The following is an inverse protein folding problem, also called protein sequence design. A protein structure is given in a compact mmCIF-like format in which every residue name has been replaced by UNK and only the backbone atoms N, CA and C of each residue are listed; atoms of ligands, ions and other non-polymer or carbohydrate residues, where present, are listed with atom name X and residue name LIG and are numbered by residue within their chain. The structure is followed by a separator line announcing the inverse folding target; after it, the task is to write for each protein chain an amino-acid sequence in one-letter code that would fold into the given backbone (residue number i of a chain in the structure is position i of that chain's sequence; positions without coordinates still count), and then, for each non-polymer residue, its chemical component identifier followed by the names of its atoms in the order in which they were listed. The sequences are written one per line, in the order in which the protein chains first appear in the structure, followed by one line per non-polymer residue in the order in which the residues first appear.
data_IF_995846727661
#
_entry.id   IF_995846727661
#
_cell.length_a   1.000
_cell.length_b   1.000
_cell.length_c   1.000
_cell.angle_alpha   90.00
_cell.angle_beta   90.00
_cell.angle_gamma   90.00
#
_symmetry.space_group_name_H-M   'P 1'
#
loop_
_entity.id
_entity.type
_entity.pdbx_description
1 polymer ?
#
# COMPACT_ATOMS: atom_id res chain seq x y z
N UNK A 1 17.92 20.47 55.51
CA UNK A 1 16.84 21.51 54.57
C UNK A 1 15.58 20.78 54.99
N UNK A 2 14.42 20.45 55.04
CA UNK A 2 13.19 19.24 53.97
C UNK A 2 13.30 19.50 53.28
N UNK A 3 12.80 18.76 51.53
CA UNK A 3 12.24 19.45 50.62
C UNK A 3 11.08 20.10 50.52
N UNK A 4 10.20 21.32 50.09
CA UNK A 4 9.20 21.68 50.57
C UNK A 4 8.11 20.66 49.96
N UNK A 5 7.18 20.27 50.82
CA UNK A 5 6.01 19.06 50.54
C UNK A 5 5.53 19.06 49.12
N UNK A 6 5.99 20.65 47.99
CA UNK A 6 5.10 20.25 47.13
C UNK A 6 6.05 19.45 45.37
N UNK A 7 7.36 19.45 45.80
CA UNK A 7 8.46 19.15 45.52
C UNK A 7 8.30 16.99 45.17
N UNK A 8 8.02 16.81 46.62
CA UNK A 8 7.61 15.32 46.92
C UNK A 8 6.23 14.87 45.97
N UNK A 9 5.47 15.67 46.04
CA UNK A 9 4.14 15.04 45.87
C UNK A 9 4.24 15.26 44.48
N UNK A 10 4.95 15.71 43.47
CA UNK A 10 5.30 15.75 42.06
C UNK A 10 6.36 14.91 41.72
N UNK A 11 7.26 14.68 42.58
CA UNK A 11 8.08 13.33 42.43
C UNK A 11 7.55 12.08 42.39
N UNK A 12 6.35 11.92 43.35
CA UNK A 12 6.10 10.43 43.49
C UNK A 12 4.22 10.36 42.78
N UNK A 13 3.92 11.27 42.17
CA UNK A 13 2.66 10.91 41.04
C UNK A 13 3.39 11.54 39.86
N UNK A 14 4.56 11.85 39.46
CA UNK A 14 5.32 12.47 38.33
C UNK A 14 5.19 11.04 37.54
N UNK A 15 5.96 9.71 37.65
CA UNK A 15 5.97 8.60 37.06
C UNK A 15 4.16 7.85 36.45
N UNK A 16 3.47 8.21 37.31
CA UNK A 16 1.80 7.79 37.34
C UNK A 16 1.10 8.78 36.16
N UNK A 17 1.52 9.97 36.06
CA UNK A 17 1.05 10.96 35.68
C UNK A 17 1.60 10.73 34.22
N UNK A 18 2.98 11.02 34.17
CA UNK A 18 3.84 10.06 33.09
C UNK A 18 3.26 9.23 32.05
N UNK A 19 2.92 8.25 32.75
CA UNK A 19 2.29 7.19 32.08
C UNK A 19 0.72 7.63 31.26
N UNK A 20 -0.34 8.30 32.62
CA UNK A 20 -1.43 8.33 31.85
C UNK A 20 -1.08 9.25 31.06
N UNK A 21 -0.62 10.58 30.57
CA UNK A 21 -0.53 11.50 29.42
C UNK A 21 0.16 10.55 28.17
N UNK A 22 1.16 9.93 28.31
CA UNK A 22 1.48 8.85 27.47
C UNK A 22 0.37 7.70 26.32
N UNK A 23 -0.31 7.41 27.47
CA UNK A 23 -1.64 6.39 26.92
C UNK A 23 -2.84 7.23 26.54
N UNK A 24 -3.19 8.43 27.01
CA UNK A 24 -3.90 9.60 26.65
C UNK A 24 -3.56 9.56 25.16
N UNK A 25 -2.30 10.41 24.61
CA UNK A 25 -1.64 10.69 23.14
C UNK A 25 -1.58 9.39 22.57
N UNK A 26 -1.16 8.72 23.02
CA UNK A 26 -1.16 7.03 22.21
C UNK A 26 -2.32 7.04 21.85
N UNK A 27 -3.96 6.91 22.22
CA UNK A 27 -5.29 6.42 21.86
C UNK A 27 -5.61 7.77 20.74
N UNK A 28 -5.53 9.38 20.95
CA UNK A 28 -5.52 9.83 20.40
C UNK A 28 -4.51 9.85 19.26
N UNK A 29 -3.34 9.25 19.10
CA UNK A 29 -2.71 9.25 17.95
C UNK A 29 -3.12 7.52 17.05
N UNK A 30 -3.65 6.70 18.09
CA UNK A 30 -4.40 5.44 17.10
C UNK A 30 -5.17 5.68 16.59
N UNK A 31 -6.70 6.60 16.96
CA UNK A 31 -7.93 7.53 16.51
C UNK A 31 -7.56 8.06 15.12
N UNK A 32 -6.31 8.83 15.38
CA UNK A 32 -5.93 9.57 14.28
C UNK A 32 -5.35 8.29 13.02
N UNK A 33 -4.80 7.33 13.28
CA UNK A 33 -3.89 6.68 12.63
C UNK A 33 -5.14 5.43 11.87
N UNK A 34 -6.34 5.28 12.69
CA UNK A 34 -7.33 4.85 12.06
C UNK A 34 -8.00 5.10 11.00
N UNK A 35 -8.42 6.66 11.12
CA UNK A 35 -8.82 6.93 10.14
C UNK A 35 -8.22 7.31 8.94
N UNK A 36 -6.66 7.70 8.93
CA UNK A 36 -5.37 7.80 7.79
C UNK A 36 -5.70 6.04 7.02
N UNK A 37 -5.38 5.43 7.89
CA UNK A 37 -5.73 4.06 7.46
C UNK A 37 -6.35 3.53 6.28
N UNK A 38 -7.90 4.04 7.13
CA UNK A 38 -9.18 3.66 6.24
C UNK A 38 -8.96 4.65 4.99
N UNK A 39 -8.66 5.90 4.92
CA UNK A 39 -8.47 6.54 3.72
C UNK A 39 -7.60 5.88 2.34
N UNK A 40 -6.62 5.81 3.50
CA UNK A 40 -5.62 4.99 2.31
C UNK A 40 -5.87 3.99 1.95
N UNK A 41 -6.46 3.03 2.11
CA UNK A 41 -6.86 1.76 1.79
C UNK A 41 -7.85 1.92 0.45
N UNK A 42 -8.91 2.84 1.15
CA UNK A 42 -10.35 3.27 0.34
C UNK A 42 -9.13 3.78 -1.23
N UNK A 43 -8.82 4.72 -1.13
CA UNK A 43 -8.26 5.18 -2.37
C UNK A 43 -7.37 4.42 -3.16
N UNK A 44 -6.62 3.19 -2.24
CA UNK A 44 -6.36 2.60 -2.85
C UNK A 44 -7.24 1.54 -3.68
N UNK A 45 -7.86 1.18 -3.29
CA UNK A 45 -8.74 0.03 -3.82
C UNK A 45 -9.83 0.89 -4.93
N UNK A 46 -10.23 2.01 -4.61
CA UNK A 46 -10.80 2.97 -6.14
C UNK A 46 -9.56 3.18 -7.13
N UNK A 47 -8.03 2.99 -6.70
CA UNK A 47 -7.54 3.26 -7.75
C UNK A 47 -7.00 1.77 -8.42
N UNK A 48 -6.82 0.70 -7.80
CA UNK A 48 -7.09 -0.37 -8.47
C UNK A 48 -7.84 -0.99 -8.93
N UNK A 49 -8.89 -1.03 -8.52
CA UNK A 49 -10.27 -1.38 -8.98
C UNK A 49 -10.36 -0.52 -10.89
N UNK A 50 -10.25 0.61 -10.60
CA UNK A 50 -10.22 1.60 -11.53
C UNK A 50 -9.28 1.15 -12.46
N UNK A 51 -7.79 1.07 -12.00
CA UNK A 51 -6.52 0.28 -12.97
C UNK A 51 -6.48 -0.80 -13.60
N UNK A 52 -7.61 -1.33 -13.10
CA UNK A 52 -7.80 -2.87 -13.27
C UNK A 52 -6.78 -4.01 -14.89
N UNK A 53 -5.84 -4.35 -14.51
CA UNK A 53 -5.12 -4.70 -15.87
C UNK A 53 -4.56 -6.08 -15.99
N UNK A 54 -5.47 -6.59 -15.87
CA UNK A 54 -5.75 -8.49 -15.83
C UNK A 54 -7.16 -8.82 -16.52
N UNK A 55 -7.18 -9.23 -17.58
CA UNK A 55 -8.68 -9.38 -18.33
C UNK A 55 -8.62 -10.48 -17.16
N UNK A 56 -9.91 -10.84 -16.70
CA UNK A 56 -10.19 -12.39 -15.75
C UNK A 56 -11.46 -13.19 -16.53
N UNK A 57 -10.99 -14.32 -16.91
CA UNK A 57 -12.32 -14.87 -17.02
C UNK A 57 -13.13 -15.71 -16.03
N UNK A 58 -12.48 -16.04 -15.10
CA UNK A 58 -12.68 -16.75 -14.36
C UNK A 58 -12.01 -16.35 -12.59
N UNK A 59 -13.24 -16.59 -11.52
CA UNK A 59 -12.79 -16.29 -10.37
C UNK A 59 -12.98 -17.80 -9.33
N UNK A 60 -12.74 -18.51 -8.86
CA UNK A 60 -12.53 -19.94 -8.08
C UNK A 60 -12.32 -19.32 -6.89
N UNK A 61 -13.21 -20.28 -5.13
CA UNK A 61 -12.53 -19.70 -4.51
C UNK A 61 -12.94 -21.50 -3.69
N UNK A 62 -11.45 -22.01 -3.41
CA UNK A 62 -11.78 -22.99 -3.00
C UNK A 62 -11.22 -22.93 -1.34
N UNK A 63 -12.20 -23.00 -1.02
CA UNK A 63 -11.81 -22.74 0.93
C UNK A 63 -11.34 -21.24 1.06
N UNK A 64 -10.01 -21.62 1.78
CA UNK A 64 -8.93 -20.34 1.83
C UNK A 64 -8.16 -19.76 0.34
N UNK A 65 -8.38 -20.20 -0.60
CA UNK A 65 -7.55 -20.13 -2.18
C UNK A 65 -8.48 -19.27 -2.66
N UNK A 66 -7.96 -18.56 -3.16
CA UNK A 66 -8.89 -17.28 -4.32
C UNK A 66 -8.19 -17.33 -5.43
N UNK A 67 -8.43 -18.41 -6.85
CA UNK A 67 -8.04 -18.58 -7.97
C UNK A 67 -8.21 -17.03 -8.91
N UNK A 68 -7.57 -16.85 -9.36
CA UNK A 68 -7.77 -15.91 -10.66
C UNK A 68 -7.51 -16.16 -11.77
N UNK A 69 -8.57 -16.72 -12.64
CA UNK A 69 -8.07 -17.39 -14.33
C UNK A 69 -8.06 -16.19 -15.45
N UNK A 70 -6.63 -15.48 -15.72
CA UNK A 70 -6.93 -14.74 -16.65
C UNK A 70 -7.69 -15.23 -17.99
N UNK A 71 -8.31 -14.48 -18.77
CA UNK A 71 -8.79 -14.57 -20.05
C UNK A 71 -6.94 -14.26 -21.03
N UNK A 72 -7.25 -14.97 -21.94
CA UNK A 72 -6.58 -14.70 -23.33
C UNK A 72 -6.85 -13.77 -24.27
N UNK A 73 -8.14 -13.07 -24.04
CA UNK A 73 -8.84 -12.38 -24.99
C UNK A 73 -8.18 -11.05 -24.80
N UNK A 74 -7.47 -10.83 -26.25
CA UNK A 74 -6.87 -9.35 -26.87
C UNK A 74 -7.65 -8.20 -26.67
N UNK A 75 -8.21 -7.73 -26.14
CA UNK A 75 -8.70 -6.33 -25.40
C UNK A 75 -7.58 -5.60 -26.00
N UNK A 76 -8.20 -4.24 -27.39
CA UNK A 76 -6.88 -3.62 -27.51
C UNK A 76 -6.50 -2.33 -26.63
N UNK A 77 -6.84 -2.70 -25.27
CA UNK A 77 -6.91 -1.41 -24.23
C UNK A 77 -6.00 -1.94 -22.97
N UNK A 78 -4.60 -1.46 -22.67
CA UNK A 78 -4.17 -1.47 -21.28
C UNK A 78 -5.01 -2.02 -19.99
N UNK A 79 -5.87 -0.94 -19.89
CA UNK A 79 -6.70 -1.64 -18.73
C UNK A 79 -7.96 -2.23 -19.07
N UNK A 80 -8.19 -2.83 -18.23
CA UNK A 80 -9.47 -4.17 -18.32
C UNK A 80 -10.67 -3.43 -17.15
N UNK A 81 -11.43 -3.60 -17.30
CA UNK A 81 -12.82 -3.93 -16.44
C UNK A 81 -12.03 -5.42 -15.22
N UNK A 82 -12.82 -4.29 -14.13
CA UNK A 82 -12.61 -5.15 -12.66
C UNK A 82 -13.26 -6.32 -12.89
N UNK A 83 -13.43 -7.33 -12.60
CA UNK A 83 -14.50 -8.25 -12.46
C UNK A 83 -15.34 -7.98 -12.19
N UNK A 84 -16.07 -6.86 -11.63
CA UNK A 84 -17.17 -6.87 -10.32
C UNK A 84 -18.98 -7.69 -10.70
N UNK A 85 -18.39 -8.02 -12.15
CA UNK A 85 -19.95 -8.68 -13.01
C UNK A 85 -19.99 -10.41 -12.13
N UNK A 86 -18.62 -10.65 -11.33
CA UNK A 86 -18.55 -11.70 -11.23
C UNK A 86 -19.09 -12.60 -9.54
N UNK A 87 -19.74 -13.49 -9.30
CA UNK A 87 -20.18 -13.37 -7.94
C UNK A 87 -19.28 -13.49 -6.87
N UNK A 88 -19.14 -12.66 -5.88
CA UNK A 88 -17.94 -12.61 -5.25
C UNK A 88 -18.34 -11.66 -3.43
N UNK A 89 -17.89 -12.36 -2.50
CA UNK A 89 -17.81 -11.48 -1.26
C UNK A 89 -16.82 -10.43 -1.45
N UNK A 90 -17.10 -9.79 -0.60
CA UNK A 90 -16.53 -8.26 -0.36
C UNK A 90 -14.79 -8.73 -0.06
N UNK A 91 -14.57 -9.62 1.60
CA UNK A 91 -13.32 -10.09 1.59
C UNK A 91 -12.73 -10.79 0.29
N UNK A 92 -13.37 -11.58 -0.81
CA UNK A 92 -12.27 -11.48 -1.89
C UNK A 92 -12.43 -11.08 -2.77
N UNK A 93 -13.31 -10.01 -3.24
CA UNK A 93 -13.17 -8.97 -3.70
C UNK A 93 -11.64 -7.98 -3.41
N UNK A 94 -11.72 -7.45 -1.83
CA UNK A 94 -10.33 -6.96 -1.45
C UNK A 94 -9.56 -7.47 -1.65
N UNK A 95 -9.43 -8.98 -1.45
CA UNK A 95 -8.19 -9.64 -1.68
C UNK A 95 -7.51 -9.63 -3.26
N UNK A 96 -8.41 -9.29 -4.00
CA UNK A 96 -8.02 -9.70 -5.59
C UNK A 96 -7.27 -8.59 -5.73
N UNK A 97 -8.09 -7.20 -5.63
CA UNK A 97 -7.73 -5.60 -5.78
C UNK A 97 -6.47 -5.44 -5.14
N UNK A 98 -6.00 -6.06 -3.90
CA UNK A 98 -4.57 -6.43 -3.09
C UNK A 98 -3.72 -7.03 -3.79
N UNK A 99 -3.73 -7.88 -4.73
CA UNK A 99 -2.89 -9.20 -5.21
C UNK A 99 -2.26 -8.83 -5.91
N UNK A 100 -0.56 -9.00 -5.67
CA UNK A 100 0.84 -8.47 -6.36
C UNK A 100 1.08 -7.42 -6.04
N UNK A 101 0.35 -6.63 -4.99
CA UNK A 101 0.66 -4.67 -5.60
C UNK A 101 0.81 -4.47 -4.38
N UNK A 102 1.87 -5.40 -3.44
CA UNK A 102 1.87 -4.35 -1.65
C UNK A 102 2.68 -3.12 -1.83
N UNK A 103 3.61 -3.10 -2.95
CA UNK A 103 4.33 -1.70 -3.07
C UNK A 103 4.30 -0.81 -3.52
N UNK A 104 2.97 -0.97 -4.39
CA UNK A 104 2.23 0.01 -5.08
C UNK A 104 1.70 1.16 -4.22
N UNK A 105 1.09 1.13 -3.01
CA UNK A 105 0.74 1.85 -2.03
C UNK A 105 0.95 2.73 -1.51
N UNK A 106 2.72 1.87 -1.02
CA UNK A 106 3.88 2.83 -1.00
C UNK A 106 4.63 3.38 -1.67
N UNK A 107 4.45 3.37 -2.87
CA UNK A 107 5.28 4.12 -4.13
C UNK A 107 4.34 4.96 -4.49
N UNK A 108 2.86 4.47 -4.58
CA UNK A 108 1.85 6.07 -5.60
C UNK A 108 1.39 6.82 -4.49
N UNK A 109 1.24 6.70 -3.04
CA UNK A 109 0.44 7.35 -1.94
C UNK A 109 1.65 8.28 -1.20
N UNK A 110 3.08 8.31 -1.72
CA UNK A 110 4.15 8.71 -0.49
C UNK A 110 3.19 10.19 0.34
N UNK A 111 3.48 10.96 -1.03
CA UNK A 111 2.98 12.43 -0.79
C UNK A 111 1.71 12.29 0.36
N UNK A 112 0.76 11.59 0.03
CA UNK A 112 -0.33 11.33 0.59
C UNK A 112 -0.24 10.57 2.26
N UNK A 113 0.73 9.95 2.05
CA UNK A 113 1.11 9.16 3.65
C UNK A 113 1.52 10.58 4.32
N UNK A 114 2.64 10.89 3.88
CA UNK A 114 3.42 12.38 4.68
C UNK A 114 1.79 13.45 4.95
N UNK A 115 1.38 13.89 3.79
CA UNK A 115 0.20 14.99 4.53
C UNK A 115 -0.66 14.33 5.36
N UNK A 116 -0.78 13.19 5.54
CA UNK A 116 -2.01 12.23 6.61
C UNK A 116 -1.49 12.76 7.78
N UNK A 117 0.34 12.11 8.01
CA UNK A 117 0.43 12.87 9.33
C UNK A 117 1.54 13.69 9.35
N UNK A 118 1.18 14.62 8.67
CA UNK A 118 1.53 16.21 9.16
C UNK A 118 1.18 16.71 10.50
N UNK A 119 2.27 17.20 11.36
CA UNK A 119 2.15 17.37 12.64
C UNK A 119 2.22 16.76 13.39
N UNK A 120 2.43 15.09 12.98
CA UNK A 120 2.25 13.98 13.91
C UNK A 120 4.09 13.95 14.49
N UNK A 121 4.21 14.38 15.69
CA UNK A 121 5.40 13.62 15.67
C UNK A 121 5.75 12.13 16.20
N UNK A 122 6.19 11.38 14.86
CA UNK A 122 6.32 9.79 14.44
C UNK A 122 6.89 9.22 13.38
N UNK A 123 7.64 8.45 13.48
CA UNK A 123 8.78 7.95 12.84
C UNK A 123 7.81 7.26 11.83
N UNK A 124 7.94 7.49 10.45
CA UNK A 124 7.29 6.88 9.21
C UNK A 124 8.76 5.89 8.58
N UNK A 125 8.32 5.07 8.55
CA UNK A 125 9.30 3.70 7.98
C UNK A 125 8.47 2.68 6.78
N UNK A 126 8.99 2.24 5.75
CA UNK A 126 8.43 1.08 4.73
C UNK A 126 9.06 -0.42 5.07
N UNK A 127 8.83 -1.33 5.50
CA UNK A 127 9.31 -2.31 5.45
C UNK A 127 8.81 -3.69 4.93
N UNK A 128 9.75 -4.42 4.56
CA UNK A 128 9.55 -5.91 4.31
C UNK A 128 8.62 -7.19 5.29
N UNK A 129 8.00 -7.51 5.82
CA UNK A 129 7.40 -8.69 6.39
C UNK A 129 7.34 -10.06 5.74
N UNK A 130 7.90 -10.77 6.48
CA UNK A 130 7.18 -12.41 6.07
C UNK A 130 6.03 -12.87 6.79
N UNK A 131 5.18 -13.40 6.51
CA UNK A 131 3.87 -14.13 7.18
C UNK A 131 3.98 -15.70 7.35
N UNK A 132 4.10 -15.92 8.69
CA UNK A 132 3.67 -17.18 8.62
C UNK A 132 2.71 -18.16 9.06
N UNK A 133 2.07 -17.17 9.15
CA UNK A 133 0.16 -17.57 9.18
C UNK A 133 -0.54 -15.86 8.14
N UNK A 134 -1.47 -16.92 7.45
CA UNK A 134 -2.10 -16.28 6.47
C UNK A 134 -3.78 -17.21 6.86
N UNK A 135 -5.04 -16.76 6.12
CA UNK A 135 -6.32 -17.19 6.39
C UNK A 135 -7.23 -16.93 5.09
N UNK A 136 -6.04 -16.84 3.99
CA UNK A 136 -5.91 -16.57 2.92
C UNK A 136 -4.88 -16.27 1.80
N UNK A 137 -5.05 -17.26 1.08
CA UNK A 137 -4.32 -16.64 -0.59
C UNK A 137 -4.65 -16.21 -1.56
N UNK A 138 -4.19 -16.05 -2.72
CA UNK A 138 -4.16 -15.76 -3.94
C UNK A 138 -3.52 -15.92 -4.67
N UNK A 139 -4.23 -16.79 -5.96
CA UNK A 139 -3.31 -17.38 -6.99
C UNK A 139 -3.83 -17.16 -8.46
N UNK A 140 -3.00 -16.55 -9.18
CA UNK A 140 -3.21 -16.62 -10.62
C UNK A 140 -2.67 -17.78 -11.27
N UNK A 141 -3.77 -18.32 -12.42
CA UNK A 141 -3.78 -19.71 -12.97
C UNK A 141 -3.83 -19.38 -14.37
N UNK A 142 -2.64 -19.13 -15.12
CA UNK A 142 -2.94 -19.03 -16.28
C UNK A 142 -2.09 -20.54 -16.82
N UNK A 143 -2.96 -21.07 -18.35
CA UNK A 143 -2.87 -22.34 -19.13
C UNK A 143 -1.89 -22.23 -19.25
N UNK A 144 -1.37 -23.71 -18.95
CA UNK A 144 0.21 -24.04 -19.44
C UNK A 144 1.28 -23.49 -18.65
N UNK A 145 1.35 -22.81 -17.89
CA UNK A 145 1.87 -22.29 -16.99
C UNK A 145 1.36 -22.46 -15.32
N UNK A 146 3.01 -22.35 -14.22
CA UNK A 146 2.95 -23.04 -13.11
C UNK A 146 1.93 -22.13 -12.53
N UNK A 147 0.79 -22.20 -11.27
CA UNK A 147 0.05 -21.26 -10.46
C UNK A 147 1.22 -20.10 -9.90
N UNK A 148 0.73 -19.02 -9.52
CA UNK A 148 1.53 -18.01 -8.95
C UNK A 148 1.04 -17.61 -8.00
N UNK A 149 1.75 -17.78 -6.56
CA UNK A 149 1.23 -17.99 -5.45
C UNK A 149 1.56 -16.69 -4.86
N UNK A 150 0.30 -15.71 -4.33
CA UNK A 150 0.59 -14.30 -4.11
C UNK A 150 1.28 -14.05 -2.56
N UNK A 151 1.54 -15.25 -1.63
CA UNK A 151 1.84 -15.33 -0.32
C UNK A 151 3.27 -16.15 -0.52
N UNK A 152 4.02 -16.40 -1.67
CA UNK A 152 5.55 -16.91 -1.54
C UNK A 152 6.41 -15.63 -1.81
N UNK A 153 5.61 -14.51 -1.59
CA UNK A 153 6.43 -13.26 -1.77
C UNK A 153 6.72 -12.41 -0.45
N UNK A 154 7.62 -11.85 -0.31
CA UNK A 154 7.29 -11.09 0.92
C UNK A 154 6.54 -9.56 0.69
N UNK A 155 6.01 -9.44 2.59
CA UNK A 155 4.94 -8.60 1.97
C UNK A 155 5.15 -7.37 2.05
N UNK A 156 4.52 -6.41 2.04
CA UNK A 156 5.32 -4.38 1.84
C UNK A 156 4.09 -4.00 3.54
N UNK A 157 4.48 -3.12 3.89
CA UNK A 157 4.02 -2.56 5.11
C UNK A 157 4.28 -1.32 5.69
N UNK A 158 3.59 -0.38 6.31
CA UNK A 158 4.36 1.14 6.60
C UNK A 158 4.31 0.91 8.14
N UNK A 159 5.29 1.30 8.60
CA UNK A 159 5.71 1.45 10.12
C UNK A 159 6.05 2.40 10.89
N UNK A 160 4.69 3.04 11.78
CA UNK A 160 4.67 4.09 12.32
C UNK A 160 5.10 3.66 13.74
N UNK A 161 6.24 4.61 14.27
CA UNK A 161 7.15 4.39 15.69
C UNK A 161 7.22 5.52 16.37
N UNK A 162 6.10 5.62 17.29
CA UNK A 162 6.77 6.53 18.92
C UNK A 162 7.49 6.07 19.80
N UNK A 163 8.48 6.85 20.60
CA UNK A 163 8.34 6.43 21.89
C UNK A 163 8.10 5.03 23.08
N UNK A 164 8.24 3.81 22.51
CA UNK A 164 7.78 2.86 23.38
C UNK A 164 6.86 2.23 22.56
N UNK A 165 6.08 2.88 21.36
CA UNK A 165 5.02 1.83 20.76
C UNK A 165 5.43 1.78 19.07
N UNK A 166 4.76 0.95 18.53
CA UNK A 166 4.68 0.72 17.08
C UNK A 166 3.50 0.35 16.43
N UNK A 167 3.28 0.95 15.23
CA UNK A 167 1.74 0.32 14.90
C UNK A 167 2.33 0.14 13.15
N UNK A 168 1.70 -0.79 12.66
CA UNK A 168 1.92 -1.50 11.33
C UNK A 168 -0.07 -0.82 10.41
N UNK A 169 0.82 -0.20 9.34
CA UNK A 169 -0.37 0.16 8.31
C UNK A 169 0.26 -0.76 7.32
N UNK A 170 -0.92 -1.52 7.41
CA UNK A 170 -1.29 -2.95 6.19
C UNK A 170 -2.62 -2.67 5.06
N UNK A 171 -2.16 -1.88 4.15
CA UNK A 171 -2.91 -1.33 3.25
C UNK A 171 -3.84 -2.87 1.96
N UNK A 172 -2.43 -3.77 1.69
CA UNK A 172 -3.29 -4.73 0.62
C UNK A 172 -3.45 -6.46 1.59
N UNK A 173 -3.01 -6.28 3.09
CA UNK A 173 -3.19 -7.17 3.83
C UNK A 173 -4.13 -8.29 3.22
N UNK A 174 -5.14 -7.27 2.71
CA UNK A 174 -6.16 -8.52 2.32
C UNK A 174 -6.23 -9.49 1.64
N UNK A 175 -5.16 -9.41 0.51
CA UNK A 175 -4.50 -10.62 -0.43
C UNK A 175 -3.84 -12.07 0.66
N UNK A 176 -3.77 -11.79 1.94
CA UNK A 176 -3.45 -12.74 3.01
C UNK A 176 -4.78 -12.83 3.82
N UNK A 177 -5.63 -12.65 3.70
CA UNK A 177 -7.45 -12.71 4.56
C UNK A 177 -7.04 -11.54 6.10
N UNK A 178 -6.02 -11.11 6.27
CA UNK A 178 -5.47 -9.89 6.97
C UNK A 178 -6.98 -8.92 6.58
N UNK A 179 -7.83 -8.58 7.13
CA UNK A 179 -8.66 -7.16 6.81
C UNK A 179 -8.99 -5.76 7.92
N UNK A 180 -8.37 -6.32 8.40
CA UNK A 180 -7.78 -5.01 9.55
C UNK A 180 -6.33 -4.22 8.59
N UNK A 181 -6.61 -2.58 8.79
CA UNK A 181 -5.45 -2.26 8.51
C UNK A 181 -4.29 -1.70 9.15
N UNK A 182 -4.99 -1.10 10.55
CA UNK A 182 -3.99 -0.96 11.77
C UNK A 182 -3.90 -1.64 12.72
N UNK A 183 -2.88 -2.07 13.16
CA UNK A 183 -2.54 -3.12 14.58
C UNK A 183 -1.09 -2.23 15.25
N UNK A 184 -1.35 -2.84 15.96
CA UNK A 184 -0.09 -2.68 17.25
C UNK A 184 1.22 -3.66 16.71
N UNK A 185 2.29 -3.36 16.77
CA UNK A 185 3.03 -4.25 16.17
C UNK A 185 3.60 -5.73 16.77
N UNK A 186 2.78 -5.90 17.73
CA UNK A 186 3.11 -7.21 18.42
C UNK A 186 2.18 -7.71 18.35
N UNK A 187 0.79 -7.59 18.52
CA UNK A 187 -0.32 -8.27 18.01
C UNK A 187 -0.47 -8.73 16.52
N UNK A 188 0.19 -7.82 15.53
CA UNK A 188 0.64 -8.14 14.26
C UNK A 188 1.37 -9.32 14.25
N UNK A 189 2.22 -9.54 14.69
CA UNK A 189 3.93 -10.34 14.93
C UNK A 189 2.54 -11.51 15.29
N UNK A 190 2.23 -11.23 16.79
CA UNK A 190 1.67 -12.74 17.23
C UNK A 190 0.24 -13.24 16.14
N UNK A 191 -0.65 -13.02 15.82
CA UNK A 191 -1.72 -13.31 15.37
C UNK A 191 -0.74 -14.27 14.02
N UNK A 192 -0.34 -13.05 12.99
CA UNK A 192 0.17 -13.80 11.98
C UNK A 192 1.48 -14.07 11.51
N UNK A 193 1.88 -14.26 12.71
CA UNK A 193 3.66 -14.85 13.01
C UNK A 193 4.52 -14.14 11.68
N UNK A 194 4.12 -12.84 12.31
CA UNK A 194 5.09 -11.92 11.07
C UNK A 194 6.57 -12.09 11.59
N UNK A 195 7.01 -11.52 10.78
CA UNK A 195 8.71 -11.53 10.91
C UNK A 195 9.23 -10.40 10.42
N UNK A 196 9.78 -9.12 10.99
CA UNK A 196 9.85 -7.84 10.20
C UNK A 196 11.13 -8.36 9.59
N UNK A 197 11.41 -8.14 8.00
CA UNK A 197 12.21 -7.95 7.13
C UNK A 197 13.33 -6.83 7.28
N UNK A 198 13.49 -6.28 5.98
CA UNK A 198 14.23 -5.14 5.84
C UNK A 198 13.52 -3.84 6.49
N UNK A 199 13.89 -3.19 6.89
CA UNK A 199 13.39 -1.28 7.55
C UNK A 199 13.61 -0.49 6.66
N UNK A 200 12.92 0.27 5.85
CA UNK A 200 13.77 1.53 5.07
C UNK A 200 12.82 2.86 4.84
N UNK A 201 13.44 3.78 4.72
CA UNK A 201 12.92 5.04 4.72
C UNK A 201 11.70 5.28 3.81
N UNK A 202 10.69 5.82 4.25
CA UNK A 202 10.08 6.37 3.57
C UNK A 202 10.33 6.96 2.14
N UNK A 203 9.30 6.19 1.03
CA UNK A 203 9.67 6.80 -0.11
C UNK A 203 10.76 5.77 -1.29
N UNK A 204 11.02 4.47 -0.62
CA UNK A 204 12.08 3.45 -1.33
C UNK A 204 11.23 2.89 -1.82
N UNK A 205 10.11 2.32 -1.66
CA UNK A 205 9.04 1.89 -2.85
C UNK A 205 8.94 2.76 -4.48
N UNK A 206 8.49 3.99 -4.17
CA UNK A 206 9.15 5.24 -4.83
C UNK A 206 9.64 5.21 -6.30
N UNK A 207 10.72 5.45 -5.42
CA UNK A 207 12.27 4.69 -6.11
C UNK A 207 12.33 3.09 -6.49
N UNK A 208 12.04 2.30 -6.03
CA UNK A 208 11.75 0.89 -6.74
C UNK A 208 10.85 1.01 -8.23
N UNK A 209 9.43 1.68 -7.73
CA UNK A 209 8.63 1.31 -8.93
C UNK A 209 9.33 2.22 -10.43
N UNK A 210 9.79 3.49 -9.99
CA UNK A 210 10.62 4.29 -10.72
C UNK A 210 11.64 3.34 -11.74
N UNK A 211 12.45 2.79 -11.02
CA UNK A 211 13.24 2.25 -11.56
C UNK A 211 13.05 0.84 -12.21
N UNK A 212 12.15 0.55 -11.82
CA UNK A 212 11.15 -0.56 -13.20
C UNK A 212 10.54 -0.15 -14.12
N UNK A 213 10.12 0.90 -14.36
CA UNK A 213 9.09 1.73 -14.96
C UNK A 213 10.21 2.13 -16.07
N UNK A 214 11.05 2.22 -15.78
CA UNK A 214 12.57 2.08 -17.26
C UNK A 214 13.15 1.09 -17.51
N UNK A 215 12.57 -0.05 -17.18
CA UNK A 215 12.62 -1.46 -18.06
C UNK A 215 12.22 -1.79 -19.32
N UNK A 216 12.57 -1.98 -20.38
CA UNK A 216 12.50 -1.75 -21.86
C UNK A 216 11.43 -3.29 -21.98
N UNK A 217 10.45 -2.83 -22.80
CA UNK A 217 9.28 -4.43 -22.88
C UNK A 217 7.99 -4.26 -22.07
N UNK A 218 7.49 -4.74 -21.79
CA UNK A 218 5.99 -5.27 -21.32
C UNK A 218 5.86 -4.62 -19.81
N UNK A 219 6.95 -5.31 -18.98
CA UNK A 219 6.87 -4.98 -17.82
C UNK A 219 7.34 -3.87 -16.96
N UNK A 220 8.18 -2.92 -17.81
CA UNK A 220 8.44 -1.29 -17.80
C UNK A 220 7.65 -0.29 -17.91
N UNK A 221 6.83 -0.76 -19.14
CA UNK A 221 5.67 -0.26 -20.07
C UNK A 221 4.53 -0.50 -18.77
N UNK A 222 4.42 -1.68 -18.30
CA UNK A 222 3.00 -1.44 -17.37
C UNK A 222 3.03 -0.91 -15.99
N UNK A 223 4.70 -0.74 -15.68
CA UNK A 223 5.08 0.20 -14.19
C UNK A 223 5.03 1.25 -14.69
N UNK A 224 5.57 1.80 -15.72
CA UNK A 224 5.12 3.56 -16.73
C UNK A 224 3.44 3.93 -16.53
N UNK A 225 2.46 2.93 -17.34
CA UNK A 225 1.18 3.32 -16.98
C UNK A 225 0.29 3.88 -15.81
N UNK A 226 0.92 2.57 -14.96
CA UNK A 226 0.40 2.68 -13.60
C UNK A 226 0.84 3.84 -12.94
N UNK A 227 2.46 4.90 -12.99
CA UNK A 227 2.58 5.88 -12.18
C UNK A 227 2.17 6.57 -13.26
N UNK A 228 1.47 6.81 -14.74
CA UNK A 228 1.16 7.71 -14.98
C UNK A 228 -0.63 7.40 -14.24
N UNK A 229 -1.10 7.08 -13.96
CA UNK A 229 -2.53 6.75 -13.40
C UNK A 229 -2.57 7.60 -12.29
N UNK A 230 -1.13 7.06 -11.60
CA UNK A 230 -0.87 7.77 -10.02
C UNK A 230 -0.71 8.90 -10.02
N UNK A 231 0.05 9.47 -11.28
CA UNK A 231 0.39 10.81 -11.38
C UNK A 231 -0.90 11.50 -11.60
N UNK A 232 -1.81 11.39 -12.15
CA UNK A 232 -3.31 11.59 -12.09
C UNK A 232 -4.09 11.57 -11.15
N UNK A 233 -4.20 11.01 -10.01
CA UNK A 233 -4.51 10.41 -8.81
C UNK A 233 -4.07 11.42 -7.55
N UNK A 234 -2.49 11.86 -7.98
CA UNK A 234 -1.62 12.66 -6.86
C UNK A 234 -2.55 14.48 -7.03
N UNK A 235 -2.65 14.44 -8.30
CA UNK A 235 -3.07 16.03 -9.27
C UNK A 235 -4.27 15.70 -8.31
N UNK A 236 -5.40 14.78 -8.47
CA UNK A 236 -6.32 15.12 -8.11
C UNK A 236 -6.80 15.23 -6.82
N UNK A 237 -5.81 14.60 -5.57
CA UNK A 237 -5.49 14.78 -4.16
C UNK A 237 -4.84 16.31 -4.17
N UNK A 238 -3.97 16.83 -4.53
CA UNK A 238 -3.64 18.60 -4.89
C UNK A 238 -4.41 19.19 -4.91
N UNK A 239 -5.30 19.51 -5.74
CA UNK A 239 -6.66 19.73 -6.46
C UNK A 239 -7.58 19.72 -5.49
N UNK A 240 -8.18 18.86 -5.13
CA UNK A 240 -8.83 18.64 -3.82
C UNK A 240 -8.41 19.59 -2.31
N UNK A 241 -7.50 19.19 -1.98
CA UNK A 241 -6.97 19.68 -0.84
C UNK A 241 -6.60 21.03 -1.31
N UNK A 242 -6.47 21.08 -2.32
CA UNK A 242 -6.16 22.95 -2.41
C UNK A 242 -7.42 24.12 -2.46
N UNK A 243 -8.80 23.11 -3.02
CA UNK A 243 -10.33 24.17 -2.90
C UNK A 243 -10.91 23.50 -1.56
N UNK A 244 -10.87 22.75 -0.47
CA UNK A 244 -11.50 22.56 0.63
C UNK A 244 -10.08 22.49 1.85
N UNK A 245 -9.92 21.48 2.56
CA UNK A 245 -9.27 21.60 3.91
C UNK A 245 -8.17 20.18 3.40
N UNK A 246 -6.63 20.45 4.09
CA UNK A 246 -5.76 19.49 4.21
C UNK A 246 -6.30 18.61 4.30
N UNK A 247 -5.64 17.20 4.07
CA UNK A 247 -5.83 15.98 4.98
C UNK A 247 -5.40 15.51 6.42
N UNK A 248 -4.79 16.50 6.87
CA UNK A 248 -4.59 16.19 8.18
C UNK A 248 -5.82 16.73 9.20
N UNK A 249 -6.19 18.01 8.42
CA UNK A 249 -7.34 19.19 9.06
C UNK A 249 -8.37 17.93 8.55
N UNK A 250 -8.67 17.20 7.91
CA UNK A 250 -9.71 16.50 7.85
C UNK A 250 -10.24 14.83 8.72
N UNK A 251 -8.87 14.82 8.78
CA UNK A 251 -8.53 13.88 10.04
C UNK A 251 -9.23 14.08 11.62
N UNK A 252 -8.94 14.92 11.55
CA UNK A 252 -9.42 15.95 13.16
C UNK A 252 -10.98 16.20 13.15
N UNK A 253 -11.55 16.32 12.43
CA UNK A 253 -12.90 16.16 11.98
C UNK A 253 -13.60 15.59 13.04
N UNK A 254 -14.95 15.93 13.56
CA UNK A 254 -15.84 14.94 14.57
C UNK A 254 -16.29 13.96 13.37
N UNK A 255 -16.66 12.69 13.77
CA UNK A 255 -17.50 11.55 13.16
C UNK A 255 -17.96 11.92 11.88
N UNK A 256 -18.98 12.63 12.24
CA UNK A 256 -19.74 12.86 10.91
C UNK A 256 -19.13 13.54 10.40
N UNK A 257 -18.68 15.01 10.16
CA UNK A 257 -17.82 15.75 9.40
C UNK A 257 -16.83 15.00 8.83
N UNK A 258 -16.17 14.20 9.09
CA UNK A 258 -15.49 13.21 8.55
C UNK A 258 -15.67 12.38 7.58
N UNK A 259 -16.69 11.36 7.66
CA UNK A 259 -17.34 10.88 6.77
C UNK A 259 -17.95 11.36 5.73
N UNK A 260 -18.70 12.82 6.01
CA UNK A 260 -19.01 13.67 4.75
C UNK A 260 -17.88 13.95 4.05
N UNK A 261 -16.47 14.30 4.52
CA UNK A 261 -15.63 14.99 3.99
C UNK A 261 -14.77 14.11 3.07
N UNK A 262 -14.69 12.71 3.64
CA UNK A 262 -14.42 11.68 3.36
C UNK A 262 -14.69 10.87 2.26
N UNK A 263 -15.95 11.22 2.02
CA UNK A 263 -16.69 10.73 1.01
C UNK A 263 -16.73 11.29 -0.24
N UNK A 264 -17.00 12.80 -0.39
CA UNK A 264 -16.67 14.12 -1.11
C UNK A 264 -15.07 13.31 -1.76
N UNK A 265 -13.94 13.20 -0.92
CA UNK A 265 -12.90 12.77 -1.44
C UNK A 265 -12.50 11.63 -2.02
N UNK A 266 -13.08 10.37 -1.68
CA UNK A 266 -13.36 9.82 -2.60
C UNK A 266 -13.82 9.54 -3.62
N UNK A 267 -14.77 9.99 -3.64
CA UNK A 267 -15.46 10.44 -4.82
C UNK A 267 -14.88 11.06 -6.07
N UNK A 268 -13.89 12.49 -5.48
CA UNK A 268 -13.20 13.37 -6.70
C UNK A 268 -11.97 11.88 -6.97
N UNK A 269 -11.46 11.12 -6.35
CA UNK A 269 -10.52 10.14 -6.61
C UNK A 269 -11.08 9.30 -8.07
N UNK A 270 -11.69 8.76 -7.29
CA UNK A 270 -12.85 7.36 -8.03
C UNK A 270 -13.18 8.39 -9.44
N UNK A 271 -13.72 9.53 -9.72
CA UNK A 271 -13.92 10.54 -10.91
C UNK A 271 -12.19 10.63 -11.85
N UNK A 272 -11.43 11.01 -11.01
CA UNK A 272 -10.09 11.48 -11.37
C UNK A 272 -9.66 10.39 -11.90
N UNK A 273 -9.43 9.26 -11.65
CA UNK A 273 -8.85 7.48 -12.28
C UNK A 273 -9.80 7.33 -13.13
N UNK A 274 -10.99 7.35 -12.76
CA UNK A 274 -12.27 6.72 -14.12
C UNK A 274 -11.86 7.64 -15.81
N UNK A 275 -11.16 8.73 -15.21
CA UNK A 275 -11.40 9.93 -16.16
C UNK A 275 -10.01 9.41 -17.37
N UNK A 276 -8.91 9.36 -16.40
CA UNK A 276 -8.04 9.33 -16.92
C UNK A 276 -8.06 7.56 -17.81
N UNK A 277 -8.19 6.52 -17.37
CA UNK A 277 -8.78 5.33 -18.02
C UNK A 277 -9.40 5.07 -19.37
N UNK A 278 -10.71 6.26 -19.33
CA UNK A 278 -11.22 6.63 -20.39
C UNK A 278 -10.85 7.03 -21.23
N UNK A 279 -9.97 7.99 -21.11
CA UNK A 279 -9.12 8.71 -21.99
C UNK A 279 -7.71 8.17 -22.54
N UNK A 280 -7.19 7.44 -21.83
CA UNK A 280 -5.85 6.37 -22.26
C UNK A 280 -6.56 5.21 -22.63
N UNK A 281 -5.91 4.61 -23.90
CA UNK A 281 -6.10 3.69 -24.45
C UNK A 281 -4.21 2.67 -24.55
N UNK A 282 -3.21 3.42 -24.31
CA UNK A 282 -2.27 2.94 -24.59
C UNK A 282 -1.68 2.27 -25.66
N UNK A 283 -2.58 1.83 -26.84
CA UNK A 283 -2.66 1.19 -27.64
C UNK A 283 -0.61 1.00 -28.94
N UNK A 284 -0.15 2.34 -28.23
CA UNK A 284 1.18 2.54 -29.37
C UNK A 284 2.47 2.26 -28.05
N UNK A 285 2.22 2.44 -26.93
CA UNK A 285 3.10 1.88 -26.15
C UNK A 285 3.15 0.18 -25.58
N UNK A 286 1.67 0.07 -25.91
CA UNK A 286 1.33 -1.94 -25.81
C UNK A 286 2.28 -2.64 -27.15
N UNK A 287 1.89 -1.75 -28.38
CA UNK A 287 2.42 -2.40 -29.67
C UNK A 287 4.11 -2.17 -29.31
N UNK A 288 4.58 -0.80 -29.29
CA UNK A 288 6.12 -0.64 -28.99
C UNK A 288 6.79 -2.11 -28.29
N UNK A 289 6.23 -2.19 -26.58
CA UNK A 289 6.71 -3.32 -25.60
C UNK A 289 6.60 -4.09 -26.06
N UNK A 290 5.47 -4.91 -27.08
CA UNK A 290 5.53 -6.37 -28.18
C UNK A 290 6.62 -6.91 -28.87
N UNK A 291 6.57 -5.38 -29.70
CA UNK A 291 7.98 -5.51 -30.57
C UNK A 291 9.34 -5.79 -30.27
N UNK A 292 9.31 -5.18 -28.70
CA UNK A 292 10.57 -5.32 -28.20
C UNK A 292 10.62 -7.05 -27.50
N UNK A 293 9.55 -7.38 -26.86
CA UNK A 293 9.25 -9.08 -26.60
C UNK A 293 9.60 -9.91 -27.56
N UNK A 294 9.65 -9.89 -28.80
CA UNK A 294 9.93 -10.40 -29.77
C UNK A 294 10.88 -10.23 -30.11
N UNK A 295 11.49 -9.26 -30.13
CA UNK A 295 13.18 -9.05 -30.63
C UNK A 295 13.99 -9.48 -29.52
N UNK A 296 13.36 -9.83 -28.04
CA UNK A 296 13.96 -10.03 -26.81
C UNK A 296 13.51 -11.09 -26.09
N UNK A 297 13.29 -12.18 -26.47
CA UNK A 297 12.17 -13.32 -25.63
C UNK A 297 12.60 -13.22 -23.64
N UNK A 298 11.98 -13.08 -22.81
CA UNK A 298 12.17 -13.26 -22.04
C UNK A 298 13.62 -12.55 -21.48
N UNK A 299 13.68 -11.26 -22.07
CA UNK A 299 14.85 -9.93 -21.65
C UNK A 299 13.62 -9.47 -20.21
N UNK A 300 12.99 -8.82 -20.83
CA UNK A 300 12.07 -8.37 -19.51
C UNK A 300 12.08 -8.25 -18.57
N UNK A 301 11.59 -9.81 -18.50
CA UNK A 301 11.39 -10.68 -16.91
C UNK A 301 13.00 -10.43 -16.50
N UNK A 302 14.10 -11.09 -17.36
CA UNK A 302 15.38 -11.24 -16.52
C UNK A 302 15.75 -9.31 -16.10
N UNK A 303 15.69 -8.20 -17.04
CA UNK A 303 15.68 -6.98 -16.24
C UNK A 303 15.09 -6.46 -15.40
N UNK A 304 13.57 -6.79 -14.73
CA UNK A 304 12.82 -6.30 -13.84
C UNK A 304 13.51 -7.35 -12.01
N UNK A 305 13.82 -8.70 -12.74
CA UNK A 305 14.17 -9.14 -11.26
C UNK A 305 15.59 -8.30 -10.99
N UNK A 306 16.49 -8.52 -12.30
CA UNK A 306 18.18 -7.62 -11.99
C UNK A 306 17.48 -6.58 -11.17
N UNK A 307 16.94 -5.60 -11.94
CA UNK A 307 16.85 -4.25 -11.29
C UNK A 307 16.46 -4.45 -9.54
N UNK A 308 15.18 -5.52 -9.26
CA UNK A 308 14.82 -5.56 -7.97
C UNK A 308 15.92 -6.29 -6.72
N UNK A 309 16.10 -6.84 -7.57
CA UNK A 309 17.31 -7.62 -7.00
C UNK A 309 19.01 -6.66 -6.46
N UNK A 310 19.57 -6.06 -7.22
CA UNK A 310 20.54 -5.09 -7.16
C UNK A 310 19.74 -3.49 -5.94
N UNK A 311 18.62 -3.35 -6.83
CA UNK A 311 17.69 -2.64 -5.35
C UNK A 311 18.00 -3.14 -4.50
N UNK A 312 17.09 -4.11 -3.83
CA UNK A 312 16.98 -4.96 -2.86
C UNK A 312 18.74 -4.78 -2.16
N UNK A 313 19.59 -5.79 -2.82
CA UNK A 313 21.22 -5.48 -2.53
C UNK A 313 21.84 -4.00 -1.62
N UNK A 314 21.57 -2.89 -2.52
CA UNK A 314 21.79 -1.29 -2.38
C UNK A 314 21.08 -1.11 -1.14
N UNK A 315 19.85 -1.31 -0.62
CA UNK A 315 19.31 -1.32 0.73
C UNK A 315 20.17 -2.20 1.67
N UNK A 316 20.33 -3.27 1.72
CA UNK A 316 21.44 -3.95 2.36
C UNK A 316 22.56 -3.62 2.93
N UNK A 317 23.26 -2.96 1.97
CA UNK A 317 24.82 -2.39 1.95
C UNK A 317 24.88 -0.74 2.97
N UNK A 318 23.64 -0.08 2.19
CA UNK A 318 23.35 1.47 2.94
C UNK A 318 23.14 1.04 4.46
N UNK A 319 22.60 0.01 4.77
CA UNK A 319 22.02 0.10 6.58
C UNK A 319 23.19 -0.57 6.97
N UNK A 320 24.31 -1.57 6.17
CA UNK A 320 25.49 -1.87 7.59
C UNK A 320 25.91 -0.44 7.82
N UNK A 321 26.47 0.16 6.62
CA UNK A 321 27.18 1.52 7.13
C UNK A 321 26.94 2.63 7.65
N UNK A 322 25.72 2.65 8.28
CA UNK A 322 24.96 3.22 9.25
C UNK A 322 24.71 3.09 10.54
N UNK A 323 25.03 1.72 10.90
CA UNK A 323 24.87 1.10 11.91
C UNK A 323 27.02 0.79 12.92
N UNK A 324 27.16 1.45 12.69
CA UNK A 324 28.99 1.66 12.64
C UNK A 324 29.56 2.80 12.98
N UNK A 325 28.51 3.55 13.61
CA UNK A 325 28.98 5.24 13.70
C UNK A 325 28.17 5.57 15.45
#
# INVERSE_FOLDING_TARGET
MAPAPQKICVETDWPAHKKGCRDFRNRRLEKKLERITDILQQVYYIFRKNTWDVPVAAIMVRGDCVEIHPSLSQEPSFFSKFPDHLPMSEQTRNAIISAFSCNDPLAYFKDMISASLEGMDVKVEECKATLGKITQKVVFRTSGEQPVDCSAFAHEILRITVPGKRWIIDITGAQFGIHKTLWAWEDYKNKHHAKMGMIYKLGTNEILVKALSNVEGLHGMRHTIKEMAAGTLNTAIKEWTGSHHSIAAMILKNDDEYEATKLSFLSSMDVAVRSFVAANRFETEIRKALEYELSNPGMSDKMINTVADVFTLSLFIGSRGRNSR
#
